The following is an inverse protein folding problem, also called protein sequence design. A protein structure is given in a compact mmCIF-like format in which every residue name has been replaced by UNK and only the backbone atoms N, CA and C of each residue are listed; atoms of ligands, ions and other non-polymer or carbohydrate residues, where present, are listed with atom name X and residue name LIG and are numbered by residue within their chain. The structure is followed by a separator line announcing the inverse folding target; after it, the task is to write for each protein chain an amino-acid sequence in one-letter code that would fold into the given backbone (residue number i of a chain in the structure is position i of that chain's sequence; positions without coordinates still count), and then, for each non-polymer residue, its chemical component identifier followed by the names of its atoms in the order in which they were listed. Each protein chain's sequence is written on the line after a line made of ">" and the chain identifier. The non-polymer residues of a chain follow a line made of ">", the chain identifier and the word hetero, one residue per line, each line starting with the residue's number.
data_IF_608890639936
#
_entry.id   IF_608890639936
#
_cell.length_a   1.000
_cell.length_b   1.000
_cell.length_c   1.000
_cell.angle_alpha   90.00
_cell.angle_beta   90.00
_cell.angle_gamma   90.00
#
_symmetry.space_group_name_H-M   'P 1'
#
loop_
_entity.id
_entity.type
_entity.pdbx_description
1 polymer ?
#
# COMPACT_ATOMS: atom_id res chain seq x y z
N UNK A 1 -26.62 35.85 14.43
CA UNK A 1 -27.12 34.90 14.63
C UNK A 1 -26.29 33.75 13.62
N UNK A 2 -25.21 33.20 14.20
CA UNK A 2 -24.76 31.74 13.43
C UNK A 2 -23.59 32.39 11.88
N UNK A 3 -22.56 33.13 12.17
CA UNK A 3 -21.58 33.14 11.45
C UNK A 3 -21.03 31.99 10.69
N UNK A 4 -21.08 31.50 10.08
CA UNK A 4 -20.81 29.67 9.84
C UNK A 4 -19.68 29.82 8.68
N UNK A 5 -18.56 30.02 9.71
CA UNK A 5 -16.81 30.27 8.51
C UNK A 5 -16.94 28.56 9.21
N UNK A 6 -16.91 28.30 7.46
CA UNK A 6 -16.30 26.63 7.36
C UNK A 6 -14.85 27.70 6.87
N UNK A 7 -14.05 26.59 8.22
CA UNK A 7 -12.51 26.99 8.22
C UNK A 7 -11.83 26.26 7.45
N UNK A 8 -12.63 26.25 6.48
CA UNK A 8 -11.10 25.32 4.95
C UNK A 8 -9.63 25.27 5.26
N UNK A 9 -9.57 24.17 5.80
CA UNK A 9 -7.94 24.54 6.37
C UNK A 9 -7.23 23.91 5.07
N UNK A 10 -6.27 24.44 5.02
CA UNK A 10 -5.89 24.59 3.82
C UNK A 10 -5.22 22.92 3.33
N UNK A 11 -6.10 21.88 2.55
CA UNK A 11 -5.61 20.52 2.51
C UNK A 11 -4.13 20.05 1.96
N UNK A 12 -2.88 20.38 2.70
CA UNK A 12 -1.74 20.32 1.92
C UNK A 12 -1.89 18.82 0.71
N UNK A 13 -1.40 19.14 -0.06
CA UNK A 13 -1.44 18.21 -1.44
C UNK A 13 -0.25 17.24 -0.77
N UNK A 14 -0.29 16.24 -1.01
CA UNK A 14 0.82 14.91 -0.82
C UNK A 14 1.89 15.33 -2.12
N UNK A 15 2.97 15.88 -1.70
CA UNK A 15 4.06 16.18 -2.64
C UNK A 15 4.93 15.25 -3.16
N UNK A 16 4.53 13.66 -2.49
CA UNK A 16 4.85 12.54 -3.14
C UNK A 16 3.84 12.30 -4.15
N UNK A 17 4.30 11.77 -5.15
CA UNK A 17 3.54 11.11 -6.57
C UNK A 17 3.82 9.50 -6.58
N UNK A 18 2.97 8.78 -7.44
CA UNK A 18 3.30 7.49 -7.71
C UNK A 18 4.47 7.24 -8.36
N UNK A 19 5.63 6.12 -8.36
CA UNK A 19 6.82 6.05 -8.66
C UNK A 19 6.83 4.69 -9.46
N UNK A 20 7.61 4.90 -10.36
CA UNK A 20 7.79 3.39 -11.19
C UNK A 20 8.58 2.36 -10.11
N UNK A 21 8.77 1.34 -10.74
CA UNK A 21 9.48 0.08 -10.08
C UNK A 21 11.16 0.40 -9.69
N UNK A 22 11.63 1.08 -10.81
CA UNK A 22 13.34 1.24 -10.56
C UNK A 22 13.13 2.16 -9.64
N UNK A 23 12.35 3.82 -9.85
CA UNK A 23 12.35 4.68 -9.13
C UNK A 23 12.62 4.37 -7.48
N UNK A 24 10.93 3.84 -7.57
CA UNK A 24 11.30 3.18 -5.92
C UNK A 24 12.65 1.86 -5.57
N UNK A 25 13.00 1.36 -6.30
CA UNK A 25 14.13 0.77 -6.15
C UNK A 25 15.34 1.68 -5.49
N UNK A 26 15.81 2.28 -6.12
CA UNK A 26 16.63 3.76 -5.86
C UNK A 26 16.48 4.54 -4.81
N UNK A 27 15.16 4.59 -4.84
CA UNK A 27 15.38 5.54 -3.56
C UNK A 27 14.75 4.83 -2.11
N UNK A 28 14.67 3.70 -1.96
CA UNK A 28 14.77 3.30 -0.92
C UNK A 28 16.32 2.36 -0.71
N UNK A 29 16.96 2.35 -1.88
CA UNK A 29 18.26 1.92 -1.49
C UNK A 29 19.24 3.30 -1.54
N UNK A 30 18.77 4.81 -1.91
CA UNK A 30 19.68 5.73 -0.76
C UNK A 30 19.09 6.02 0.16
N UNK A 31 17.65 5.61 0.92
CA UNK A 31 17.16 5.62 2.36
C UNK A 31 18.05 4.45 2.99
N UNK A 32 18.17 3.47 2.82
CA UNK A 32 18.83 2.55 3.61
C UNK A 32 19.94 2.46 3.67
N UNK A 33 21.33 3.12 2.81
CA UNK A 33 22.52 3.46 2.66
C UNK A 33 22.78 4.81 3.68
N UNK A 34 21.72 5.82 3.67
CA UNK A 34 22.55 6.75 4.46
C UNK A 34 21.60 6.38 6.02
N UNK A 35 20.88 5.31 6.25
CA UNK A 35 21.13 4.86 7.55
C UNK A 35 22.07 3.49 7.99
N UNK A 36 22.42 2.75 7.21
CA UNK A 36 23.15 1.66 7.65
C UNK A 36 24.26 1.62 7.43
N UNK A 37 24.73 3.00 6.13
CA UNK A 37 25.98 2.99 6.20
C UNK A 37 26.45 4.58 5.95
N UNK A 38 26.59 5.15 6.49
CA UNK A 38 26.48 6.81 6.32
C UNK A 38 27.46 7.09 5.38
N UNK A 39 28.79 6.19 6.27
CA UNK A 39 30.34 6.22 5.34
C UNK A 39 30.51 6.60 3.94
N UNK A 40 29.43 5.47 3.09
CA UNK A 40 29.11 5.40 1.65
C UNK A 40 27.98 6.35 1.41
N UNK A 41 27.40 7.79 2.02
CA UNK A 41 26.27 8.10 1.55
C UNK A 41 26.57 9.54 1.67
N UNK A 42 26.61 10.78 0.56
CA UNK A 42 25.57 10.27 -0.58
C UNK A 42 26.48 9.54 -1.51
N UNK A 43 25.47 8.82 -2.32
CA UNK A 43 25.49 7.69 -3.24
C UNK A 43 26.11 7.75 -4.83
N UNK A 44 27.14 7.48 -4.88
CA UNK A 44 27.60 7.52 -6.70
C UNK A 44 26.53 6.80 -7.41
N UNK A 45 26.16 6.76 -8.99
CA UNK A 45 25.50 5.98 -9.86
C UNK A 45 26.10 4.60 -9.58
N UNK A 46 27.04 4.40 -9.39
CA UNK A 46 27.91 2.91 -9.07
C UNK A 46 27.60 2.27 -8.17
N UNK A 47 27.33 2.69 -6.92
CA UNK A 47 27.14 2.55 -5.90
C UNK A 47 25.51 2.33 -5.37
N UNK A 48 24.73 3.02 -6.22
CA UNK A 48 23.28 3.02 -6.48
C UNK A 48 22.82 1.47 -7.27
N UNK A 49 23.73 1.01 -8.06
CA UNK A 49 23.65 0.35 -9.44
C UNK A 49 24.20 -1.16 -8.39
N UNK A 50 25.11 -1.26 -7.81
CA UNK A 50 25.29 -2.25 -7.09
C UNK A 50 24.73 -2.27 -5.94
N UNK A 51 23.77 -1.35 -5.17
CA UNK A 51 22.79 -1.50 -3.75
C UNK A 51 21.44 -2.29 -4.47
N UNK A 52 20.86 -1.63 -5.92
CA UNK A 52 19.41 -1.85 -6.30
C UNK A 52 19.90 -3.61 -6.63
N UNK A 53 20.96 -4.30 -6.93
CA UNK A 53 20.77 -5.34 -7.63
C UNK A 53 21.56 -6.51 -6.16
N UNK A 54 21.68 -6.08 -5.40
CA UNK A 54 21.96 -6.60 -3.86
C UNK A 54 20.93 -8.01 -4.07
N UNK A 55 21.95 -9.32 -3.48
CA UNK A 55 20.70 -10.37 -3.39
C UNK A 55 19.73 -10.35 -2.03
N UNK A 56 20.37 -9.55 -0.85
CA UNK A 56 19.74 -9.53 0.06
C UNK A 56 19.05 -8.51 0.02
N UNK A 57 17.81 -8.58 0.90
CA UNK A 57 16.77 -6.68 1.17
C UNK A 57 16.23 -6.59 -0.01
N UNK A 58 16.18 -7.36 -1.07
CA UNK A 58 15.21 -6.69 -2.27
C UNK A 58 14.44 -8.10 -2.47
N UNK A 59 12.95 -7.24 -2.42
CA UNK A 59 11.84 -8.43 -3.74
C UNK A 59 10.72 -7.61 -3.98
N UNK A 60 11.37 -7.57 -5.68
CA UNK A 60 12.13 -8.78 -6.24
C UNK A 60 13.04 -8.50 -6.30
N UNK A 61 14.05 -9.62 -6.85
CA UNK A 61 15.71 -9.09 -6.77
C UNK A 61 15.64 -8.78 -8.61
N UNK A 62 16.51 -7.31 -8.47
CA UNK A 62 16.53 -7.03 -10.19
C UNK A 62 18.14 -6.55 -10.44
N UNK A 63 18.58 -7.19 -11.76
CA UNK A 63 19.58 -6.74 -12.44
C UNK A 63 19.30 -5.01 -13.13
N UNK A 64 19.40 -4.37 -12.49
CA UNK A 64 19.14 -2.89 -13.27
C UNK A 64 20.71 -2.80 -13.99
N UNK A 65 20.45 -2.47 -14.59
CA UNK A 65 22.01 -1.34 -15.97
C UNK A 65 21.75 -0.15 -15.44
N UNK A 66 23.33 0.57 -15.18
CA UNK A 66 23.71 1.23 -14.62
C UNK A 66 22.76 2.54 -15.53
N UNK A 67 22.28 2.84 -16.91
CA UNK A 67 21.56 3.83 -17.90
C UNK A 67 20.10 3.52 -16.80
N UNK A 68 19.49 2.57 -16.31
CA UNK A 68 18.52 2.43 -15.87
C UNK A 68 17.94 3.04 -14.34
N UNK A 69 19.14 3.29 -13.55
CA UNK A 69 19.16 3.57 -12.62
C UNK A 69 19.97 5.18 -12.72
N UNK A 70 20.38 5.67 -13.46
CA UNK A 70 20.34 7.07 -13.99
C UNK A 70 19.19 7.54 -14.51
N UNK A 71 18.14 6.90 -15.19
CA UNK A 71 17.39 7.54 -15.80
C UNK A 71 16.04 8.00 -14.55
N UNK A 72 15.79 6.72 -13.77
CA UNK A 72 15.32 6.48 -12.37
C UNK A 72 15.81 7.55 -11.31
N UNK A 73 17.01 7.90 -11.64
CA UNK A 73 17.73 8.93 -10.63
C UNK A 73 17.11 10.69 -10.93
N UNK A 74 17.35 10.45 -12.62
CA UNK A 74 16.95 11.80 -13.05
C UNK A 74 15.43 12.31 -13.07
N UNK A 75 14.19 11.05 -12.80
CA UNK A 75 13.12 11.48 -12.20
C UNK A 75 12.98 11.46 -11.00
N UNK A 76 13.54 11.15 -10.05
CA UNK A 76 13.57 11.38 -9.04
C UNK A 76 13.93 12.88 -8.59
N UNK A 77 14.83 13.46 -9.61
CA UNK A 77 15.33 15.00 -9.17
C UNK A 77 14.12 15.93 -9.75
N UNK A 78 13.56 15.46 -10.86
CA UNK A 78 12.34 16.09 -11.43
C UNK A 78 10.72 16.24 -10.26
N UNK A 79 10.74 15.33 -9.67
CA UNK A 79 10.05 15.16 -8.19
C UNK A 79 11.00 15.48 -7.32
N UNK A 80 11.56 15.96 -7.08
CA UNK A 80 12.86 16.74 -5.87
C UNK A 80 12.87 15.47 -4.85
N UNK A 81 12.72 14.02 -4.85
CA UNK A 81 12.70 13.61 -4.14
C UNK A 81 13.94 12.61 -3.66
N UNK A 82 14.80 13.24 -5.00
CA UNK A 82 16.68 13.17 -4.72
C UNK A 82 17.20 14.65 -4.98
N UNK A 83 18.30 14.70 -5.15
CA UNK A 83 18.92 15.73 -5.57
C UNK A 83 20.24 15.56 -5.40
N UNK A 84 21.14 15.94 -6.57
CA UNK A 84 22.47 15.72 -6.99
C UNK A 84 23.55 16.82 -6.13
N UNK A 85 24.30 16.38 -5.08
CA UNK A 85 25.17 16.84 -4.35
C UNK A 85 26.64 16.85 -5.16
N UNK A 86 26.87 18.76 -5.46
CA UNK A 86 27.97 19.10 -5.89
C UNK A 86 28.76 18.93 -4.97
N UNK A 87 29.91 18.63 -4.59
CA UNK A 87 30.75 18.07 -3.36
C UNK A 87 32.20 18.14 -4.92
N UNK A 88 32.78 19.23 -5.35
CA UNK A 88 34.17 18.90 -5.42
C UNK A 88 34.76 17.98 -6.22
N UNK A 89 34.63 17.11 -6.07
CA UNK A 89 34.67 16.05 -6.99
C UNK A 89 34.03 15.53 -8.63
N UNK A 90 35.08 14.85 -9.12
CA UNK A 90 34.22 14.78 -10.56
C UNK A 90 33.12 13.48 -11.26
N UNK A 91 32.64 13.00 -9.52
CA UNK A 91 31.99 12.16 -10.13
C UNK A 91 30.78 12.39 -9.15
N UNK A 92 29.33 12.22 -9.84
CA UNK A 92 28.10 12.74 -9.17
C UNK A 92 27.91 12.23 -7.79
N UNK A 93 27.21 12.54 -6.85
CA UNK A 93 26.43 11.87 -5.68
C UNK A 93 25.21 12.42 -5.45
N UNK A 94 24.58 11.48 -5.18
CA UNK A 94 22.98 11.39 -4.88
C UNK A 94 22.64 11.52 -3.04
N UNK A 95 21.90 12.25 -2.68
CA UNK A 95 21.24 12.53 -1.52
C UNK A 95 19.71 12.24 -1.81
N UNK A 96 19.04 11.51 -1.17
CA UNK A 96 17.39 11.62 -0.73
C UNK A 96 17.08 12.66 -0.40
N UNK A 97 15.56 12.84 -0.34
CA UNK A 97 14.79 14.31 0.27
C UNK A 97 13.80 13.30 1.20
N UNK A 98 13.79 12.35 1.24
CA UNK A 98 12.22 11.50 1.85
C UNK A 98 11.43 11.99 2.95
N UNK A 99 12.23 12.79 4.00
CA UNK A 99 12.07 13.73 4.97
C UNK A 99 11.17 14.45 4.64
N UNK A 100 11.77 15.33 3.82
CA UNK A 100 10.65 16.50 3.42
C UNK A 100 9.83 16.09 2.25
N UNK A 101 10.31 15.53 1.19
CA UNK A 101 9.53 14.79 -0.01
C UNK A 101 8.03 14.30 1.01
N UNK A 102 8.08 13.62 1.80
CA UNK A 102 6.91 12.36 2.21
C UNK A 102 6.65 12.97 3.24
N UNK A 103 7.09 13.90 3.96
CA UNK A 103 6.31 14.72 5.66
C UNK A 103 6.58 13.57 6.79
N UNK A 104 7.90 12.74 6.36
CA UNK A 104 8.15 11.35 7.26
C UNK A 104 9.28 11.66 8.08
N UNK A 105 8.87 10.98 9.92
CA UNK A 105 9.99 11.02 10.62
C UNK A 105 11.31 10.17 10.53
N UNK A 106 12.34 10.38 11.16
CA UNK A 106 13.24 8.96 10.67
C UNK A 106 12.85 7.74 10.96
N UNK A 107 11.91 7.74 11.79
CA UNK A 107 11.80 5.29 12.00
C UNK A 107 10.35 5.65 10.60
N UNK A 108 9.57 6.60 10.53
CA UNK A 108 8.64 6.39 9.30
C UNK A 108 9.10 6.31 8.02
N UNK A 109 10.37 6.82 7.71
CA UNK A 109 11.10 6.41 6.67
C UNK A 109 12.15 4.81 6.54
N UNK A 110 12.03 4.90 7.87
CA UNK A 110 12.49 3.20 7.92
C UNK A 110 11.62 2.53 7.24
N UNK A 111 10.38 2.35 7.77
CA UNK A 111 9.37 1.46 7.28
C UNK A 111 9.10 1.68 6.07
N UNK A 112 8.41 3.14 5.44
CA UNK A 112 8.69 2.95 4.28
C UNK A 112 9.17 2.90 3.38
N UNK A 113 10.69 2.50 3.34
CA UNK A 113 12.12 2.06 2.83
C UNK A 113 12.13 0.68 2.71
N UNK A 114 11.50 -0.04 3.85
CA UNK A 114 11.47 -1.75 3.94
C UNK A 114 10.43 -2.04 3.01
N UNK A 115 9.34 -1.33 2.66
CA UNK A 115 8.23 -1.30 2.41
C UNK A 115 8.42 -1.23 0.27
N UNK A 116 9.13 -0.33 0.13
CA UNK A 116 9.40 0.39 -1.00
C UNK A 116 10.70 -0.86 -1.80
N UNK A 117 11.45 -1.41 -0.62
CA UNK A 117 12.90 -2.77 -1.23
C UNK A 117 12.16 -3.80 -1.47
N UNK A 118 11.00 -4.13 -0.47
CA UNK A 118 10.15 -5.61 -0.68
C UNK A 118 8.89 -5.85 -0.90
N UNK A 119 8.56 -4.69 -1.19
CA UNK A 119 6.67 -4.70 -0.87
C UNK A 119 5.84 -4.93 0.04
N UNK A 120 4.68 -5.57 -0.36
CA UNK A 120 4.04 -5.58 0.44
C UNK A 120 3.92 -6.81 2.16
N UNK A 121 3.88 -6.76 2.94
CA UNK A 121 4.70 -7.47 4.37
C UNK A 121 3.61 -7.88 5.08
N UNK A 122 4.01 -8.34 5.97
CA UNK A 122 3.05 -8.89 7.23
C UNK A 122 3.73 -7.66 8.14
N UNK A 123 2.57 -7.28 9.34
CA UNK A 123 3.36 -6.70 10.45
C UNK A 123 4.73 -6.59 11.19
N UNK A 124 4.45 -7.94 11.59
CA UNK A 124 5.58 -8.64 12.14
C UNK A 124 6.85 -9.15 11.48
N UNK A 125 6.80 -9.14 10.15
CA UNK A 125 7.92 -9.27 9.29
C UNK A 125 8.43 -7.69 9.50
N UNK A 126 7.78 -6.81 9.22
CA UNK A 126 8.18 -5.20 8.76
C UNK A 126 8.82 -4.65 9.82
N UNK A 127 8.30 -5.02 10.85
CA UNK A 127 8.89 -4.51 12.66
C UNK A 127 10.40 -4.82 12.72
N UNK A 128 10.91 -6.60 12.21
CA UNK A 128 12.04 -6.81 12.56
C UNK A 128 13.32 -6.49 11.23
N UNK A 129 12.32 -6.37 10.29
CA UNK A 129 13.14 -5.65 9.00
C UNK A 129 13.35 -4.40 9.25
N UNK A 130 12.77 -3.25 9.36
CA UNK A 130 12.86 -1.83 9.22
C UNK A 130 13.73 -1.81 10.66
N UNK A 131 13.67 -2.38 11.96
CA UNK A 131 14.31 -1.91 12.91
C UNK A 131 15.89 -1.99 12.76
N UNK A 132 16.51 -2.66 11.72
CA UNK A 132 17.53 -2.05 11.11
C UNK A 132 17.97 -1.37 10.86
N UNK A 133 17.44 -0.34 10.17
CA UNK A 133 17.14 0.97 9.59
C UNK A 133 17.07 2.24 10.82
N UNK A 134 16.09 2.12 11.44
CA UNK A 134 15.97 3.10 12.87
C UNK A 134 15.29 1.54 14.07
N UNK A 135 15.43 2.22 15.46
CA UNK A 135 15.50 1.22 16.12
C UNK A 135 13.67 0.47 16.50
N UNK A 136 12.96 -0.06 16.55
CA UNK A 136 11.59 -0.43 16.80
C UNK A 136 11.24 -1.41 17.84
N UNK A 137 11.08 -1.08 19.00
CA UNK A 137 11.33 -2.34 20.24
C UNK A 137 10.07 -3.27 20.05
N UNK A 138 9.10 -3.17 19.50
CA UNK A 138 8.34 -4.69 19.43
C UNK A 138 6.78 -3.87 18.47
N UNK A 139 5.74 -4.59 18.21
CA UNK A 139 5.05 -4.57 17.43
C UNK A 139 4.05 -3.40 17.92
N UNK A 140 3.89 -3.09 19.00
CA UNK A 140 2.92 -2.00 19.35
C UNK A 140 3.57 -1.17 18.98
N UNK A 141 4.71 -0.74 19.27
CA UNK A 141 5.36 0.56 19.08
C UNK A 141 5.80 1.22 17.20
N UNK A 142 5.48 -0.17 16.47
CA UNK A 142 5.34 -0.17 15.04
C UNK A 142 3.82 0.30 14.73
N UNK A 143 2.63 0.08 15.24
CA UNK A 143 1.60 -0.20 15.29
C UNK A 143 1.04 1.63 14.75
N UNK A 144 1.14 2.78 16.34
CA UNK A 144 1.64 4.12 15.46
C UNK A 144 2.22 4.47 14.62
N UNK A 145 3.09 4.10 14.39
CA UNK A 145 3.96 4.81 13.16
C UNK A 145 3.41 4.27 12.01
N UNK A 146 2.83 3.26 11.87
CA UNK A 146 1.65 2.56 10.79
C UNK A 146 0.80 3.51 10.57
N UNK A 147 -0.23 3.51 11.80
CA UNK A 147 -1.18 4.81 12.01
C UNK A 147 -1.20 5.98 11.06
N UNK A 148 -0.24 6.52 11.41
CA UNK A 148 0.40 7.51 11.38
C UNK A 148 0.54 7.81 9.59
N UNK A 149 1.99 6.84 9.22
CA UNK A 149 1.66 6.80 7.75
C UNK A 149 0.17 6.37 6.43
N UNK A 150 -0.57 5.67 7.42
CA UNK A 150 -2.33 5.59 6.87
C UNK A 150 -2.23 7.11 6.90
N UNK A 151 -2.25 7.27 7.80
CA UNK A 151 -3.21 9.04 7.82
C UNK A 151 -2.30 9.97 6.85
N UNK A 152 -1.15 9.83 6.33
CA UNK A 152 -0.29 10.56 5.22
C UNK A 152 -0.38 9.59 4.22
N UNK A 153 -1.23 8.68 4.45
CA UNK A 153 -1.80 8.21 2.92
C UNK A 153 -0.91 7.63 2.29
N UNK A 154 0.39 6.97 3.31
CA UNK A 154 2.03 6.41 2.42
C UNK A 154 1.72 5.16 2.79
N UNK A 155 0.75 4.42 3.54
CA UNK A 155 1.00 2.82 3.69
C UNK A 155 -0.87 2.80 3.47
N UNK A 156 -0.86 1.49 2.79
CA UNK A 156 -2.17 1.32 2.88
C UNK A 156 -2.42 -0.18 3.20
N UNK A 157 -3.51 -0.79 4.26
CA UNK A 157 -3.72 -2.04 4.37
C UNK A 157 -3.95 -2.73 3.93
N UNK A 158 -3.93 -4.37 3.07
CA UNK A 158 -4.03 -4.72 1.92
C UNK A 158 -5.13 -5.62 2.58
N UNK A 159 -4.84 -6.16 4.22
CA UNK A 159 -5.81 -7.35 4.87
C UNK A 159 -6.71 -6.65 5.89
N UNK A 160 -7.80 -7.36 7.00
CA UNK A 160 -8.02 -6.20 7.94
C UNK A 160 -7.31 -6.60 9.06
N UNK A 161 -7.00 -5.51 10.17
CA UNK A 161 -6.46 -5.64 11.09
C UNK A 161 -6.12 -6.45 12.06
N UNK A 162 -5.09 -7.24 12.22
CA UNK A 162 -5.22 -8.45 13.81
C UNK A 162 -3.79 -9.24 13.31
N UNK A 163 -3.85 -10.59 13.72
CA UNK A 163 -2.88 -11.51 13.76
C UNK A 163 -2.96 -11.56 11.89
N UNK A 164 -1.50 -11.38 11.49
CA UNK A 164 -1.10 -11.53 10.36
C UNK A 164 -1.40 -10.66 9.36
N UNK A 165 -1.80 -9.22 10.22
CA UNK A 165 -2.19 -7.72 8.73
C UNK A 165 -1.10 -7.73 8.16
N UNK A 166 -1.40 -7.59 6.85
CA UNK A 166 -0.73 -7.06 5.33
C UNK A 166 -0.73 -5.79 5.24
N UNK A 167 0.47 -5.21 5.11
CA UNK A 167 -0.04 -3.51 4.57
C UNK A 167 1.16 -3.48 3.55
N UNK A 168 0.96 -2.27 2.78
CA UNK A 168 2.03 -1.82 1.73
C UNK A 168 1.99 -0.09 1.52
N UNK A 169 2.79 -0.13 0.51
CA UNK A 169 3.16 1.21 0.22
C UNK A 169 2.22 2.00 -0.67
N UNK A 170 1.78 3.24 -1.12
CA UNK A 170 0.74 3.73 -1.86
C UNK A 170 1.29 4.39 -2.72
N UNK A 171 2.76 3.95 -3.03
CA UNK A 171 3.40 4.96 -4.21
C UNK A 171 3.43 3.74 -5.52
N UNK A 172 2.82 2.89 -5.37
CA UNK A 172 2.64 2.30 -6.48
C UNK A 172 1.74 2.72 -7.81
N UNK A 173 1.33 2.37 -8.57
CA UNK A 173 0.45 2.85 -9.68
C UNK A 173 -1.07 2.43 -9.41
N UNK A 174 -1.89 2.80 -9.59
CA UNK A 174 -3.14 2.07 -9.38
C UNK A 174 -3.38 0.77 -9.79
N UNK A 175 -3.25 0.47 -11.22
CA UNK A 175 -3.19 -1.21 -11.89
C UNK A 175 -2.08 -2.36 -11.06
N UNK A 176 -1.16 -1.52 -10.64
CA UNK A 176 0.12 -2.08 -9.55
C UNK A 176 -0.48 -2.64 -8.29
N UNK A 177 -1.24 -1.59 -7.70
CA UNK A 177 -1.43 -2.00 -6.50
C UNK A 177 -3.16 -2.56 -6.60
N UNK A 178 -4.08 -2.47 -7.70
CA UNK A 178 -5.13 -3.38 -7.96
C UNK A 178 -4.95 -4.79 -7.77
N UNK A 179 -3.40 -5.10 -8.51
CA UNK A 179 -3.23 -6.54 -8.69
C UNK A 179 -2.25 -6.92 -7.28
N UNK A 180 -1.95 -6.04 -6.80
CA UNK A 180 -1.16 -6.50 -5.08
C UNK A 180 -2.03 -6.87 -3.95
N UNK A 181 -3.20 -5.82 -4.30
CA UNK A 181 -4.43 -6.52 -3.41
C UNK A 181 -4.96 -7.32 -3.94
N UNK A 182 -5.20 -7.80 -4.60
CA UNK A 182 -5.95 -9.72 -5.08
C UNK A 182 -4.91 -10.44 -5.00
N UNK A 183 -3.66 -10.39 -5.00
CA UNK A 183 -2.89 -11.50 -4.67
C UNK A 183 -3.01 -11.39 -3.13
N UNK A 184 -2.72 -10.56 -2.46
CA UNK A 184 -2.85 -10.47 -0.49
C UNK A 184 -3.71 -10.83 0.13
N UNK A 185 -4.97 -10.50 -1.08
CA UNK A 185 -6.36 -10.76 -0.45
C UNK A 185 -6.62 -12.52 -0.87
N UNK A 186 -6.21 -13.18 -1.99
CA UNK A 186 -5.57 -14.39 -1.98
C UNK A 186 -5.03 -15.48 -0.90
N UNK A 187 -3.58 -14.49 -0.87
CA UNK A 187 -2.91 -14.95 0.29
C UNK A 187 -3.12 -15.14 1.64
N UNK A 188 -4.44 -14.36 1.87
CA UNK A 188 -4.63 -13.94 3.37
C UNK A 188 -5.89 -15.25 3.70
N UNK A 189 -5.18 -15.99 4.62
CA UNK A 189 -6.30 -16.88 5.42
C UNK A 189 -6.77 -16.40 6.62
N UNK A 190 -8.11 -15.76 6.47
CA UNK A 190 -9.07 -15.25 8.12
C UNK A 190 -8.05 -16.44 9.32
N UNK A 191 -8.24 -15.73 10.03
CA UNK A 191 -7.59 -16.72 11.66
C UNK A 191 -9.26 -17.48 11.82
N UNK A 192 -9.15 -18.73 11.13
CA UNK A 192 -10.63 -19.63 12.00
C UNK A 192 -11.34 -19.22 13.22
N UNK A 193 -12.71 -18.14 13.24
CA UNK A 193 -13.44 -18.29 14.52
C UNK A 193 -13.17 -19.23 15.32
N UNK A 194 -13.06 -19.21 16.60
CA UNK A 194 -12.59 -19.94 17.28
C UNK A 194 -13.10 -21.14 17.40
N UNK A 195 -12.43 -22.49 17.66
CA UNK A 195 -13.23 -23.56 17.36
C UNK A 195 -14.45 -23.56 18.42
N UNK A 196 -15.69 -23.68 18.15
CA UNK A 196 -16.74 -23.63 19.20
C UNK A 196 -15.86 -25.33 20.09
N UNK A 197 -15.80 -25.00 21.15
CA UNK A 197 -15.26 -26.66 21.99
C UNK A 197 -16.55 -27.57 21.57
N UNK A 198 -16.13 -28.34 20.48
CA UNK A 198 -17.14 -29.74 20.57
C UNK A 198 -16.68 -30.90 21.40
N UNK A 199 -17.93 -30.58 22.11
CA UNK A 199 -18.37 -31.64 23.18
C UNK A 199 -17.74 -33.18 22.59
N UNK A 200 -17.25 -33.67 23.72
CA UNK A 200 -16.55 -34.84 23.54
C UNK A 200 -17.62 -36.04 23.74
N UNK A 201 -18.56 -36.89 22.40
CA UNK A 201 -19.35 -37.96 22.39
C UNK A 201 -18.25 -39.47 22.56
N UNK A 202 -18.68 -40.06 23.70
CA UNK A 202 -18.38 -41.05 24.41
C UNK A 202 -19.59 -42.33 23.45
N UNK A 203 -18.85 -43.29 23.34
CA UNK A 203 -19.82 -44.35 22.29
C UNK A 203 -20.18 -45.03 23.73
N UNK A 204 -21.21 -46.06 23.51
CA UNK A 204 -21.69 -46.83 24.35
C UNK A 204 -23.51 -47.41 23.64
N UNK A 205 -23.27 -48.67 22.98
CA UNK A 205 -24.49 -49.11 22.27
C UNK A 205 -25.69 -49.60 23.09
N UNK A 206 -26.65 -50.12 22.90
CA UNK A 206 -27.80 -50.56 22.80
C UNK A 206 -28.85 -50.46 22.74
N UNK A 207 -29.70 -51.64 21.67
CA UNK A 207 -31.20 -51.56 21.46
C UNK A 207 -32.04 -51.79 21.69
N UNK A 208 -33.00 -51.47 21.18
CA UNK A 208 -34.56 -51.84 20.48
C UNK A 208 -36.15 -51.25 20.39
N UNK A 209 -36.23 -51.62 19.69
CA UNK A 209 -38.39 -51.31 19.25
C UNK A 209 -39.05 -49.80 19.36
N UNK A 210 -39.23 -49.89 18.40
CA UNK A 210 -40.65 -48.78 17.46
C UNK A 210 -41.83 -49.25 18.42
N UNK A 211 -43.07 -48.50 18.25
CA UNK A 211 -43.28 -47.26 17.37
C UNK A 211 -44.43 -46.29 17.60
N UNK A 212 -44.26 -45.10 16.63
CA UNK A 212 -45.94 -44.43 16.28
C UNK A 212 -46.64 -42.96 16.46
N UNK A 213 -46.53 -42.23 15.26
CA UNK A 213 -46.71 -41.25 15.17
C UNK A 213 -48.01 -40.12 15.95
N UNK A 214 -48.33 -38.67 16.05
CA UNK A 214 -48.64 -37.97 14.76
C UNK A 214 -47.98 -36.84 14.41
N UNK A 215 -48.45 -35.44 13.34
CA UNK A 215 -47.77 -34.53 13.21
C UNK A 215 -48.32 -33.56 13.55
N UNK A 216 -47.40 -32.47 14.15
CA UNK A 216 -48.26 -30.67 14.16
C UNK A 216 -47.34 -29.99 14.57
N UNK A 217 -47.57 -28.45 14.16
CA UNK A 217 -47.27 -27.29 13.68
C UNK A 217 -46.28 -26.93 13.27
N UNK A 218 -46.53 -25.95 12.49
CA UNK A 218 -45.09 -24.96 11.79
C UNK A 218 -46.05 -24.01 12.74
N UNK A 219 -44.55 -23.04 13.12
CA UNK A 219 -44.98 -21.64 13.49
C UNK A 219 -43.89 -21.20 11.90
N UNK A 220 -44.49 -19.25 12.48
CA UNK A 220 -44.52 -18.48 10.91
C UNK A 220 -43.62 -17.91 10.93
N UNK A 221 -43.35 -17.23 9.36
CA UNK A 221 -42.87 -15.97 9.10
C UNK A 221 -42.30 -14.99 10.24
N UNK A 222 -41.22 -14.36 10.46
CA UNK A 222 -40.88 -13.37 11.22
C UNK A 222 -39.87 -12.50 10.24
N UNK A 223 -39.97 -11.77 9.59
CA UNK A 223 -40.00 -9.86 9.87
C UNK A 223 -38.12 -9.55 9.78
N UNK A 224 -38.17 -8.92 8.40
CA UNK A 224 -36.80 -8.14 8.36
C UNK A 224 -36.46 -7.29 9.06
N UNK A 225 -35.28 -7.00 9.50
CA UNK A 225 -35.04 -5.77 9.81
C UNK A 225 -33.76 -5.81 9.09
N UNK A 226 -33.12 -4.94 8.06
CA UNK A 226 -32.01 -4.19 7.48
C UNK A 226 -32.14 -3.51 6.37
N UNK A 227 -33.39 -2.77 5.40
CA UNK A 227 -33.28 -2.52 4.35
C UNK A 227 -32.56 -1.07 4.40
N UNK A 228 -32.41 -0.33 5.24
CA UNK A 228 -31.90 1.00 5.41
C UNK A 228 -30.71 1.50 4.78
N UNK A 229 -29.61 0.02 5.54
CA UNK A 229 -28.53 0.47 5.31
C UNK A 229 -28.07 0.09 4.25
N UNK A 230 -28.88 -0.80 3.34
CA UNK A 230 -28.39 -1.33 1.99
C UNK A 230 -28.47 -0.14 0.82
N UNK A 231 -29.27 0.61 0.71
CA UNK A 231 -29.67 1.72 -0.12
C UNK A 231 -29.24 2.41 -0.27
N UNK A 232 -28.27 3.53 0.25
CA UNK A 232 -27.17 4.15 0.87
C UNK A 232 -26.37 3.85 -0.36
N UNK A 233 -25.73 2.56 0.06
CA UNK A 233 -23.94 2.19 -0.96
C UNK A 233 -24.60 1.60 -2.16
N UNK A 234 -25.80 1.54 -2.29
CA UNK A 234 -26.55 1.02 -4.23
C UNK A 234 -26.79 2.73 -4.37
N UNK A 235 -27.00 3.70 -3.91
CA UNK A 235 -27.05 5.33 -4.64
C UNK A 235 -25.42 5.72 -5.07
N UNK A 236 -24.51 5.49 -3.81
CA UNK A 236 -23.46 5.93 -4.35
C UNK A 236 -22.26 4.87 -4.95
N UNK A 237 -22.82 3.87 -5.09
CA UNK A 237 -22.07 3.26 -6.26
C UNK A 237 -22.99 3.35 -7.75
N UNK A 238 -24.44 3.64 -7.83
CA UNK A 238 -25.08 4.09 -8.98
C UNK A 238 -24.32 5.77 -9.37
N UNK A 239 -24.37 6.14 -8.34
CA UNK A 239 -23.44 7.65 -8.72
C UNK A 239 -21.79 7.57 -9.77
N UNK A 240 -20.91 6.96 -8.70
CA UNK A 240 -19.94 6.40 -9.52
C UNK A 240 -19.87 5.83 -10.32
N UNK A 241 -20.70 4.79 -10.93
CA UNK A 241 -20.86 4.40 -11.85
C UNK A 241 -21.25 5.57 -13.19
N UNK A 242 -22.23 6.14 -13.12
CA UNK A 242 -22.61 7.02 -13.84
C UNK A 242 -21.26 8.65 -13.81
N UNK A 243 -20.39 8.89 -12.83
CA UNK A 243 -19.59 9.72 -13.36
C UNK A 243 -18.40 9.01 -13.87
N UNK A 244 -18.30 7.63 -14.08
CA UNK A 244 -17.15 6.91 -14.72
C UNK A 244 -17.75 6.92 -16.02
N UNK A 245 -18.99 6.86 -16.30
CA UNK A 245 -19.41 6.63 -17.56
C UNK A 245 -19.25 8.33 -18.10
N UNK A 246 -19.68 9.09 -17.27
CA UNK A 246 -19.25 10.36 -18.32
C UNK A 246 -17.89 11.17 -18.32
N UNK A 247 -16.83 10.59 -17.03
CA UNK A 247 -15.44 10.61 -17.23
C UNK A 247 -15.15 10.14 -18.61
N UNK A 248 -15.17 8.59 -18.89
CA UNK A 248 -15.10 8.32 -19.83
C UNK A 248 -15.74 8.71 -21.60
N UNK A 249 -16.83 9.33 -21.75
CA UNK A 249 -17.12 9.96 -23.27
C UNK A 249 -16.41 11.04 -23.19
N UNK A 250 -16.15 11.99 -21.89
CA UNK A 250 -15.45 12.79 -22.39
C UNK A 250 -13.83 12.34 -22.74
N UNK A 251 -12.76 11.58 -22.25
CA UNK A 251 -12.17 11.12 -22.94
C UNK A 251 -12.14 10.09 -24.09
N UNK A 252 -12.96 9.57 -24.91
CA UNK A 252 -13.04 9.31 -26.20
C UNK A 252 -12.91 10.68 -26.66
N UNK A 253 -14.40 11.82 -26.81
CA UNK A 253 -14.17 13.03 -27.21
C UNK A 253 -12.52 14.14 -27.66
N UNK A 254 -12.08 14.20 -26.20
CA UNK A 254 -10.46 13.99 -26.54
C UNK A 254 -9.41 14.07 -26.93
N UNK A 255 -9.98 12.70 -27.09
CA UNK A 255 -9.23 11.59 -28.02
C UNK A 255 -9.42 11.77 -29.51
N UNK A 256 -10.84 11.44 -29.78
CA UNK A 256 -11.39 12.43 -31.46
C UNK A 256 -10.92 13.44 -31.65
N UNK A 257 -10.89 14.86 -30.92
CA UNK A 257 -10.52 16.27 -31.29
C UNK A 257 -8.99 16.24 -31.61
N UNK A 258 -8.32 15.31 -30.49
CA UNK A 258 -6.92 14.89 -30.96
C UNK A 258 -6.50 14.29 -32.45
N UNK A 259 -6.94 13.31 -32.35
CA UNK A 259 -6.84 12.58 -34.06
C UNK A 259 -7.39 13.40 -34.99
N UNK A 260 -8.90 14.40 -34.81
CA UNK A 260 -9.08 15.03 -36.36
C UNK A 260 -7.96 16.45 -36.26
N UNK A 261 -7.56 16.59 -34.98
CA UNK A 261 -6.39 17.59 -35.64
C UNK A 261 -5.22 17.19 -36.01
N UNK A 262 -4.36 15.79 -35.43
CA UNK A 262 -3.51 15.51 -36.24
C UNK A 262 -3.70 15.04 -37.39
N UNK A 263 -5.25 14.48 -37.89
CA UNK A 263 -5.40 14.29 -39.26
C UNK A 263 -5.61 15.88 -40.35
N UNK A 264 -5.96 16.95 -39.17
CA UNK A 264 -5.57 18.30 -39.89
C UNK A 264 -4.22 18.95 -40.10
N UNK A 265 -3.04 17.82 -39.27
CA UNK A 265 -1.95 18.81 -39.77
C UNK A 265 -0.88 17.92 -40.22
N UNK A 266 -1.38 17.23 -41.27
CA UNK A 266 -0.66 16.34 -41.95
C UNK A 266 -1.51 15.95 -43.06
#
# INVERSE_FOLDING_TARGET
>A
MADDTDNGEPQIQPKWRPLGRYERRVLGVLVEKAKTTPDAYPMTLNGLTSGCNQKSNRDPQMNLQPEQVENALEKLRHLSAVIEVSGGGRVAKYRHMIYEWMGVSKVEAAVMTELLLRGAQTVGELRGRAARMDPIPDVAALQPILQSLIDKKLVISLTPAGRGQIVTHALYTLDELEKIRAVSAAAYVPDAAPPVPATPSHPTSASTSAPAAPPGASPPASAAPNSTVNDGWQAELAELRSEVKTLRSELDRVKSDLQDLWNSLN
#
